data_IF_327501438928
#
_entry.id   IF_327501438928
#
_cell.length_a   1.000
_cell.length_b   1.000
_cell.length_c   1.000
_cell.angle_alpha   90.00
_cell.angle_beta   90.00
_cell.angle_gamma   90.00
#
_symmetry.space_group_name_H-M   'P 1'
#
loop_
_entity.id
_entity.type
_entity.pdbx_description
1 polymer ?
#
# COMPACT_ATOMS: atom_id res chain seq x y z
N UNK A 1 -21.95 15.64 0.01
CA UNK A 1 -20.78 15.89 -0.19
C UNK A 1 -19.67 14.76 -0.43
N UNK A 2 -19.79 13.65 0.01
CA UNK A 2 -19.28 12.57 -0.30
C UNK A 2 -18.81 11.98 -1.96
N UNK A 3 -20.12 12.51 -2.61
CA UNK A 3 -20.75 11.63 -3.85
C UNK A 3 -19.26 12.42 -5.12
N UNK A 4 -18.65 13.55 -4.37
CA UNK A 4 -18.02 14.33 -5.58
C UNK A 4 -16.72 13.41 -5.70
N UNK A 5 -16.48 12.89 -4.21
CA UNK A 5 -15.54 12.03 -4.60
C UNK A 5 -14.99 10.50 -4.89
N UNK A 6 -16.14 10.19 -5.34
CA UNK A 6 -16.57 8.78 -6.42
C UNK A 6 -16.56 9.00 -7.87
N UNK A 7 -16.62 10.10 -8.58
CA UNK A 7 -16.16 10.18 -10.07
C UNK A 7 -14.81 10.66 -10.28
N UNK A 8 -14.23 10.57 -9.71
CA UNK A 8 -12.92 10.90 -9.94
C UNK A 8 -11.73 9.31 -9.66
N UNK A 9 -12.42 8.16 -9.70
CA UNK A 9 -11.93 7.46 -9.98
C UNK A 9 -11.78 6.14 -10.84
N UNK A 10 -11.88 7.13 -12.35
CA UNK A 10 -12.24 5.88 -13.24
C UNK A 10 -10.25 5.57 -13.37
N UNK A 11 -9.86 4.44 -13.81
CA UNK A 11 -8.62 3.85 -13.58
C UNK A 11 -7.99 3.94 -12.65
N UNK A 12 -8.34 4.18 -11.38
CA UNK A 12 -7.64 4.28 -9.90
C UNK A 12 -8.03 3.33 -9.25
N UNK A 13 -7.42 2.84 -8.27
CA UNK A 13 -7.66 2.14 -7.35
C UNK A 13 -6.74 2.22 -6.16
N UNK A 14 -7.48 1.84 -4.90
CA UNK A 14 -6.75 1.86 -3.49
C UNK A 14 -5.91 0.20 -3.23
N UNK A 15 -4.47 0.68 -3.22
CA UNK A 15 -3.80 -0.73 -2.22
C UNK A 15 -4.71 -1.14 -1.14
N UNK A 16 -5.09 -2.25 -0.57
CA UNK A 16 -5.56 -2.45 0.67
C UNK A 16 -5.01 -3.53 2.11
N UNK A 17 -4.99 -4.04 2.14
CA UNK A 17 -5.09 -4.88 3.52
C UNK A 17 -5.12 -6.07 3.12
N UNK A 18 -4.83 -7.55 3.45
CA UNK A 18 -5.59 -8.74 3.06
C UNK A 18 -6.89 -8.73 4.00
N UNK A 19 -7.36 -7.78 5.22
CA UNK A 19 -8.25 -8.06 5.46
C UNK A 19 -9.47 -7.31 4.87
N UNK A 20 -9.07 -6.70 3.96
CA UNK A 20 -9.78 -6.04 3.26
C UNK A 20 -11.00 -6.82 1.65
N UNK A 21 -11.76 -7.49 1.47
CA UNK A 21 -12.64 -7.56 0.43
C UNK A 21 -11.96 -6.61 -1.20
N UNK A 22 -12.40 -7.45 -1.83
CA UNK A 22 -11.82 -6.95 -3.26
C UNK A 22 -13.27 -5.97 -3.83
N UNK A 23 -13.35 -5.20 -2.68
CA UNK A 23 -14.81 -4.51 -3.12
C UNK A 23 -14.21 -3.64 -4.38
N UNK A 24 -15.19 -2.55 -4.74
CA UNK A 24 -14.90 -1.72 -6.08
C UNK A 24 -14.27 -0.74 -5.67
N UNK A 25 -12.98 -0.46 -6.42
CA UNK A 25 -11.66 0.60 -6.12
C UNK A 25 -10.91 -0.31 -5.19
N UNK A 26 -10.95 -1.06 -4.18
CA UNK A 26 -10.27 -1.71 -4.00
C UNK A 26 -9.21 -3.17 -4.17
N UNK A 27 -8.14 -2.89 -4.21
CA UNK A 27 -6.99 -3.68 -4.45
C UNK A 27 -6.41 -4.74 -3.66
N UNK A 28 -6.71 -5.80 -3.34
CA UNK A 28 -6.00 -6.31 -1.94
C UNK A 28 -5.08 -7.87 -2.53
N UNK A 29 -4.17 -7.66 -1.86
CA UNK A 29 -3.50 -9.18 -1.90
C UNK A 29 -3.77 -10.54 -2.20
N UNK A 30 -3.79 -11.82 -2.85
CA UNK A 30 -4.15 -12.61 -3.28
C UNK A 30 -4.16 -13.60 -1.89
N UNK A 31 -5.16 -13.48 -1.14
CA UNK A 31 -5.13 -14.71 -0.06
C UNK A 31 -4.89 -16.26 -0.31
N UNK A 32 -4.17 -16.77 0.91
CA UNK A 32 -3.67 -18.13 1.37
C UNK A 32 -2.20 -18.20 -0.68
N UNK A 33 -1.89 -16.79 -0.22
CA UNK A 33 -0.40 -16.91 -1.20
C UNK A 33 0.76 -16.36 -0.84
N UNK A 34 1.41 -16.23 -0.40
CA UNK A 34 2.76 -16.14 0.00
C UNK A 34 2.37 -14.39 -0.03
N UNK A 35 3.65 -13.75 0.85
CA UNK A 35 2.98 -12.04 1.16
C UNK A 35 4.19 -11.61 1.84
N UNK A 36 5.06 -11.93 2.69
CA UNK A 36 5.72 -11.24 3.41
C UNK A 36 6.91 -11.06 2.98
N UNK A 37 7.93 -9.59 2.90
CA UNK A 37 9.02 -9.65 2.05
C UNK A 37 10.02 -10.51 2.72
N UNK A 38 10.04 -11.01 3.78
CA UNK A 38 11.26 -11.68 4.10
C UNK A 38 10.96 -13.17 4.08
N UNK A 39 9.52 -13.54 3.33
CA UNK A 39 9.26 -15.15 2.78
C UNK A 39 10.22 -15.18 1.74
N UNK A 40 10.88 -14.14 0.82
CA UNK A 40 11.36 -14.15 -1.00
C UNK A 40 12.55 -14.38 -1.10
N UNK A 41 13.63 -14.12 0.19
CA UNK A 41 14.94 -14.49 -0.02
C UNK A 41 15.52 -15.02 -0.83
N UNK A 42 16.33 -16.27 -0.89
CA UNK A 42 16.79 -17.38 -1.74
C UNK A 42 15.40 -17.99 -2.53
N UNK A 43 14.24 -17.86 -1.91
CA UNK A 43 13.33 -18.61 -2.82
C UNK A 43 12.08 -17.47 -3.93
N UNK A 44 12.45 -18.03 -5.35
CA UNK A 44 11.95 -17.06 -6.62
C UNK A 44 10.30 -17.20 -6.52
N UNK A 45 9.82 -16.34 -6.88
CA UNK A 45 8.11 -16.10 -7.65
C UNK A 45 8.29 -17.37 -8.24
N UNK A 46 7.12 -18.05 -7.97
CA UNK A 46 6.97 -19.66 -8.69
C UNK A 46 5.65 -18.92 -10.09
N UNK A 47 4.84 -17.57 -9.27
CA UNK A 47 3.66 -18.34 -10.18
C UNK A 47 3.41 -16.55 -10.39
N UNK A 48 2.10 -15.78 -11.04
CA UNK A 48 1.45 -14.90 -11.19
C UNK A 48 1.31 -14.28 -9.89
N UNK A 49 0.66 -14.84 -9.08
CA UNK A 49 0.12 -14.43 -7.79
C UNK A 49 0.30 -14.01 -6.71
N UNK A 50 1.47 -14.78 -6.90
CA UNK A 50 3.17 -14.84 -5.87
C UNK A 50 3.67 -12.93 -6.43
N UNK A 51 4.16 -13.16 -7.54
CA UNK A 51 4.63 -11.96 -8.00
C UNK A 51 3.83 -10.88 -7.70
N UNK A 52 2.69 -10.71 -8.23
CA UNK A 52 1.58 -10.00 -7.71
C UNK A 52 1.68 -9.33 -6.19
N UNK A 53 2.02 -10.74 -4.98
CA UNK A 53 1.81 -10.28 -3.80
C UNK A 53 2.85 -9.55 -3.42
N UNK A 54 4.19 -9.76 -4.11
CA UNK A 54 5.68 -9.33 -4.06
C UNK A 54 5.47 -8.00 -3.67
N UNK A 55 4.93 -7.58 -5.41
CA UNK A 55 4.97 -6.51 -5.45
C UNK A 55 4.27 -5.42 -4.81
N UNK A 56 2.96 -5.77 -4.59
CA UNK A 56 1.89 -5.07 -3.56
C UNK A 56 2.49 -5.18 -2.24
N UNK A 57 3.37 -6.19 -1.61
CA UNK A 57 4.19 -5.99 -0.52
C UNK A 57 5.15 -4.77 -0.53
N UNK A 58 5.78 -4.91 -1.28
CA UNK A 58 6.89 -3.75 -1.81
C UNK A 58 6.49 -2.30 -1.68
N UNK A 59 5.24 -2.44 -2.63
CA UNK A 59 4.28 -1.07 -2.38
C UNK A 59 4.66 -0.58 -1.32
N UNK A 60 3.60 -1.45 -0.83
CA UNK A 60 3.08 -1.30 1.05
C UNK A 60 4.00 -0.79 1.58
N UNK A 61 5.16 -1.45 1.88
CA UNK A 61 6.43 -1.12 2.68
C UNK A 61 6.67 0.45 2.23
N UNK A 62 6.36 1.06 1.11
CA UNK A 62 7.42 2.35 0.47
C UNK A 62 6.20 3.19 1.27
N UNK A 63 5.16 3.10 0.82
CA UNK A 63 3.57 3.60 1.13
C UNK A 63 3.99 3.69 3.08
N UNK A 64 4.17 2.77 3.63
CA UNK A 64 4.48 2.67 5.01
C UNK A 64 5.58 3.63 5.66
N UNK A 65 6.61 3.25 5.04
CA UNK A 65 7.98 4.03 5.41
C UNK A 65 7.81 5.51 5.18
N UNK A 66 6.66 6.16 4.41
CA UNK A 66 6.74 7.37 4.10
C UNK A 66 6.08 7.57 5.33
N UNK A 67 4.92 6.98 5.71
CA UNK A 67 3.65 7.90 6.26
C UNK A 67 4.44 7.70 7.91
N UNK A 68 5.37 6.50 7.97
CA UNK A 68 6.26 6.71 9.36
C UNK A 68 7.53 7.23 9.51
N UNK A 69 7.85 8.17 8.19
CA UNK A 69 8.97 9.32 8.39
C UNK A 69 8.07 10.40 8.47
N UNK A 70 6.93 10.47 8.39
CA UNK A 70 5.77 11.71 8.36
C UNK A 70 5.61 11.82 10.09
N UNK A 71 5.37 10.59 10.68
CA UNK A 71 4.97 10.08 12.09
C UNK A 71 5.95 11.00 12.81
N UNK A 72 7.46 10.60 12.49
CA UNK A 72 8.53 10.69 12.90
C UNK A 72 8.68 12.24 13.35
N UNK A 73 8.46 12.83 12.35
CA UNK A 73 8.91 14.34 12.02
C UNK A 73 7.64 15.23 12.65
N UNK A 74 6.23 14.61 12.95
CA UNK A 74 5.37 15.49 12.93
C UNK A 74 4.26 14.98 14.24
N UNK A 75 5.00 14.68 15.70
CA UNK A 75 4.38 13.97 16.84
C UNK A 75 2.94 14.00 16.56
N UNK A 76 2.38 15.36 16.23
CA UNK A 76 0.68 15.41 16.25
C UNK A 76 0.03 14.71 15.31
N UNK A 77 0.78 13.91 14.67
CA UNK A 77 0.11 12.51 13.91
C UNK A 77 0.72 10.94 14.14
N UNK A 78 1.21 11.12 15.15
CA UNK A 78 1.64 9.83 16.23
C UNK A 78 0.36 9.36 17.52
N UNK A 79 0.27 10.42 17.91
CA UNK A 79 -1.29 10.40 18.99
C UNK A 79 -2.55 10.60 18.22
N UNK A 80 -3.18 9.75 18.55
CA UNK A 80 -4.28 9.17 18.27
C UNK A 80 -5.22 9.83 18.93
N UNK A 81 -5.00 10.85 19.84
CA UNK A 81 -6.30 11.64 21.05
C UNK A 81 -7.05 12.47 20.22
N UNK A 82 -8.19 12.42 19.62
CA UNK A 82 -9.11 13.41 18.85
C UNK A 82 -9.12 14.48 19.74
N UNK A 83 -7.93 15.66 19.72
CA UNK A 83 -8.22 17.00 20.30
C UNK A 83 -8.96 17.91 19.59
N UNK A 84 -8.65 17.59 18.03
CA UNK A 84 -9.52 18.37 17.25
C UNK A 84 -11.02 18.05 16.14
N UNK A 85 -11.92 18.46 15.95
CA UNK A 85 -12.69 18.21 14.93
C UNK A 85 -12.37 17.55 13.89
N UNK A 86 -12.83 16.40 13.17
CA UNK A 86 -12.53 15.26 12.09
C UNK A 86 -12.16 16.65 10.82
N UNK A 87 -12.71 17.33 10.56
CA UNK A 87 -12.04 18.20 9.47
C UNK A 87 -10.51 19.21 9.46
N UNK A 88 -10.67 19.21 10.94
CA UNK A 88 -9.39 20.05 11.44
C UNK A 88 -8.15 19.36 11.17
N UNK A 89 -8.38 17.80 11.60
CA UNK A 89 -7.86 16.48 11.69
C UNK A 89 -7.15 16.20 9.95
N UNK A 90 -8.06 16.24 9.05
CA UNK A 90 -7.37 16.28 8.03
C UNK A 90 -6.80 17.20 7.37
N UNK A 91 -6.80 18.84 7.63
CA UNK A 91 -6.13 19.76 7.39
C UNK A 91 -4.76 19.76 7.70
N UNK A 92 -4.56 19.06 9.27
CA UNK A 92 -3.47 19.07 9.97
C UNK A 92 -2.50 17.89 9.01
N UNK A 93 -3.45 16.86 8.74
CA UNK A 93 -2.76 15.68 7.78
C UNK A 93 -1.66 16.41 6.21
N UNK A 94 -2.91 17.17 6.03
CA UNK A 94 -2.58 18.07 4.36
C UNK A 94 -1.51 18.80 4.64
N UNK A 95 -1.62 19.64 5.71
CA UNK A 95 -0.42 20.67 6.17
C UNK A 95 1.22 19.93 6.35
N UNK A 96 0.62 18.81 6.76
CA UNK A 96 2.01 17.88 7.37
C UNK A 96 2.79 17.21 5.84
N UNK A 97 1.80 16.73 5.33
CA UNK A 97 2.62 16.34 3.75
C UNK A 97 2.83 17.31 2.98
N UNK A 98 2.68 18.79 2.90
CA UNK A 98 3.15 19.92 2.09
C UNK A 98 4.24 20.42 2.63
N UNK A 99 4.10 20.32 4.22
CA UNK A 99 5.62 20.51 4.59
C UNK A 99 6.56 19.91 4.50
N UNK A 100 6.76 17.96 4.68
CA UNK A 100 7.13 17.35 4.67
C UNK A 100 8.12 16.80 2.56
N UNK A 101 6.87 16.95 2.26
CA UNK A 101 7.38 17.33 0.75
C UNK A 101 8.19 18.26 0.72
N UNK A 102 8.30 19.48 0.54
CA UNK A 102 8.82 20.80 0.64
C UNK A 102 9.95 20.74 1.36
N UNK A 103 10.88 19.89 2.61
CA UNK A 103 11.46 19.65 3.24
C UNK A 103 12.68 18.52 2.23
N UNK A 104 11.99 17.58 2.13
CA UNK A 104 12.34 16.08 1.61
C UNK A 104 12.83 16.94 -0.13
N UNK A 105 12.27 18.39 -0.82
CA UNK A 105 13.10 18.68 -2.03
C UNK A 105 14.18 19.45 -1.41
N UNK A 106 14.38 20.25 -0.44
CA UNK A 106 15.61 20.82 -0.13
C UNK A 106 16.87 20.12 0.42
N UNK A 107 16.84 19.12 0.05
CA UNK A 107 17.88 18.20 0.21
C UNK A 107 17.88 16.02 1.11
N UNK A 108 19.02 16.45 1.62
CA UNK A 108 19.13 14.93 2.39
C UNK A 108 18.15 14.74 3.60
N UNK A 109 17.06 14.06 3.58
CA UNK A 109 16.50 13.98 5.24
C UNK A 109 16.81 13.22 5.58
N UNK A 110 17.33 13.13 7.30
CA UNK A 110 17.49 11.83 8.09
C UNK A 110 16.88 11.37 8.60
N UNK A 111 15.65 11.89 8.65
CA UNK A 111 14.15 11.07 8.72
C UNK A 111 13.97 9.34 7.82
N UNK A 112 14.48 10.08 6.63
CA UNK A 112 14.10 9.11 5.58
C UNK A 112 15.21 8.15 5.40
N UNK A 113 15.35 6.75 6.02
CA UNK A 113 16.15 6.03 6.80
C UNK A 113 16.58 5.30 5.94
N UNK A 114 17.28 4.99 5.15
CA UNK A 114 18.27 4.25 4.16
C UNK A 114 17.28 2.99 4.09
N UNK A 115 17.21 2.36 3.01
CA UNK A 115 16.27 1.06 2.85
C UNK A 115 17.04 0.04 3.23
N UNK A 116 16.97 0.05 4.72
CA UNK A 116 17.05 -1.60 5.11
C UNK A 116 16.01 -2.13 5.55
N UNK A 117 16.07 -3.71 5.10
CA UNK A 117 14.66 -4.67 4.83
C UNK A 117 13.34 -4.76 5.93
N UNK A 118 14.04 -4.31 7.40
CA UNK A 118 13.36 -4.63 8.52
C UNK A 118 12.79 -4.18 9.05
N UNK A 119 11.10 -4.34 8.37
CA UNK A 119 10.11 -3.86 8.93
C UNK A 119 9.15 -5.17 9.99
N UNK A 120 9.04 -4.64 10.88
CA UNK A 120 8.73 -5.88 11.98
C UNK A 120 6.35 -5.78 11.59
N UNK A 121 6.54 -7.40 11.37
CA UNK A 121 5.20 -7.06 10.80
C UNK A 121 4.23 -6.66 11.62
N UNK A 122 2.81 -5.95 11.12
CA UNK A 122 1.95 -6.15 11.95
C UNK A 122 0.62 -6.67 11.44
N UNK A 123 0.09 -7.78 12.02
CA UNK A 123 -0.54 -8.33 12.55
C UNK A 123 -1.77 -8.91 11.43
N UNK A 124 -2.09 -10.19 11.33
CA UNK A 124 -2.89 -11.06 10.42
C UNK A 124 -4.01 -10.57 11.27
N UNK A 125 -4.90 -9.88 10.82
CA UNK A 125 -6.24 -9.68 10.82
C UNK A 125 -7.16 -10.85 9.81
N UNK A 126 -7.82 -11.45 11.11
CA UNK A 126 -9.48 -12.52 10.95
C UNK A 126 -10.06 -12.69 9.93
N UNK A 127 -9.65 -13.47 9.44
CA UNK A 127 -10.29 -13.97 8.14
C UNK A 127 -11.89 -13.78 8.24
N UNK A 128 -12.04 -12.12 7.68
CA UNK A 128 -13.81 -11.70 7.30
C UNK A 128 -13.68 -11.99 6.06
N UNK A 129 -15.08 -13.06 5.98
CA UNK A 129 -15.29 -13.15 4.94
C UNK A 129 -16.36 -11.64 3.79
N UNK A 130 -15.80 -11.15 3.32
CA UNK A 130 -16.24 -10.36 2.54
C UNK A 130 -16.42 -10.89 1.10
N UNK A 131 -17.68 -9.93 1.08
CA UNK A 131 -18.33 -10.06 -0.84
C UNK A 131 -17.02 -9.09 -1.75
N UNK A 132 -16.49 -10.22 -2.49
CA UNK A 132 -15.63 -9.56 -3.11
C UNK A 132 -16.25 -9.23 -4.39
N UNK A 133 -16.15 -8.36 -5.25
CA UNK A 133 -16.47 -7.49 -6.15
C UNK A 133 -15.98 -8.33 -7.37
N UNK A 134 -16.79 -8.83 -8.41
CA UNK A 134 -16.19 -9.59 -9.39
C UNK A 134 -15.19 -9.16 -10.40
N UNK A 135 -15.73 -7.66 -10.85
CA UNK A 135 -15.12 -7.11 -11.06
C UNK A 135 -13.41 -6.79 -10.93
N UNK A 136 -13.26 -6.23 -9.66
CA UNK A 136 -12.08 -6.22 -9.13
C UNK A 136 -11.24 -7.27 -8.82
N UNK A 137 -11.68 -8.56 -8.58
CA UNK A 137 -11.09 -9.81 -8.49
C UNK A 137 -10.47 -10.10 -10.21
N UNK A 138 -11.42 -10.04 -11.27
CA UNK A 138 -10.88 -9.78 -12.40
C UNK A 138 -9.99 -9.27 -13.00
N UNK A 139 -9.79 -7.81 -12.80
CA UNK A 139 -9.18 -7.10 -12.80
C UNK A 139 -7.53 -7.35 -12.19
N UNK A 140 -7.81 -7.67 -11.18
CA UNK A 140 -6.93 -8.22 -10.25
C UNK A 140 -5.67 -9.33 -10.73
N UNK A 141 -6.27 -10.38 -10.96
CA UNK A 141 -5.85 -11.51 -11.80
C UNK A 141 -5.21 -11.18 -13.39
N UNK A 142 -6.24 -10.04 -13.75
CA UNK A 142 -5.36 -9.34 -15.44
C UNK A 142 -3.91 -8.60 -15.20
N UNK A 143 -4.27 -8.13 -13.57
CA UNK A 143 -3.04 -7.03 -13.71
C UNK A 143 -1.93 -8.12 -13.29
N UNK A 144 -2.32 -9.77 -12.32
CA UNK A 144 -1.08 -10.71 -11.89
C UNK A 144 -0.61 -11.31 -13.15
N UNK A 145 -1.48 -11.57 -14.21
CA UNK A 145 -1.30 -12.35 -15.54
C UNK A 145 -0.20 -11.19 -16.35
N UNK A 146 -1.00 -10.04 -16.30
CA UNK A 146 0.03 -9.34 -17.16
C UNK A 146 1.62 -9.23 -16.61
N UNK A 147 1.49 -8.95 -15.11
CA UNK A 147 2.80 -8.43 -14.73
C UNK A 147 4.21 -9.59 -15.02
N UNK A 148 3.43 -11.15 -14.93
CA UNK A 148 3.87 -11.97 -15.32
C UNK A 148 4.16 -12.51 -16.57
N UNK A 149 3.18 -12.30 -17.58
CA UNK A 149 3.90 -12.03 -19.17
C UNK A 149 4.94 -10.81 -19.22
N UNK A 150 5.07 -9.74 -18.89
CA UNK A 150 6.27 -9.29 -19.08
C UNK A 150 7.39 -9.50 -18.29
N UNK A 151 7.32 -10.13 -17.04
CA UNK A 151 8.58 -10.95 -16.21
C UNK A 151 9.40 -11.70 -17.62
N UNK A 152 8.37 -13.18 -17.77
CA UNK A 152 8.87 -13.71 -18.60
C UNK A 152 9.30 -13.53 -20.05
N UNK A 153 9.12 -12.07 -20.41
CA UNK A 153 9.48 -11.40 -21.97
C UNK A 153 10.86 -10.92 -21.66
N UNK A 154 10.82 -10.31 -20.52
CA UNK A 154 12.53 -9.33 -20.13
C UNK A 154 13.43 -10.62 -19.37
N UNK A 155 12.84 -11.77 -18.96
CA UNK A 155 13.70 -12.72 -18.32
C UNK A 155 14.38 -13.94 -19.13
N UNK A 156 13.46 -13.93 -20.27
CA UNK A 156 13.81 -14.85 -21.36
C UNK A 156 14.90 -14.50 -22.64
N UNK A 157 15.72 -13.97 -22.20
CA UNK A 157 17.23 -13.88 -22.89
C UNK A 157 18.35 -14.60 -22.24
#
# INVERSE_FOLDING_TARGET
ECDQLIDHMIGKFYLVDGGYGAKQGFLPPFRAVRYHLKEWGNNPVQNEKELFNLRHSSLRITVERAFGSLKRRFKVLDDATPFFPFRTQVDIVVACCIIHNWVINDGIDELVAPSDWSSEDIDESPTWQANDHALMVQFRQGLADQMWADRNNHHGV
#
